data_IF_595924336413
#
_entry.id   IF_595924336413
#
_cell.length_a   1.000
_cell.length_b   1.000
_cell.length_c   1.000
_cell.angle_alpha   90.00
_cell.angle_beta   90.00
_cell.angle_gamma   90.00
#
_symmetry.space_group_name_H-M   'P 1'
#
loop_
_entity.id
_entity.type
_entity.pdbx_description
1 polymer ?
#
# COMPACT_ATOMS: atom_id res chain seq x y z
N UNK A 1 -17.09 21.76 -2.10
CA UNK A 1 -16.01 21.53 -1.41
C UNK A 1 -15.25 22.53 -1.08
N UNK A 2 -14.79 22.74 -0.19
CA UNK A 2 -13.54 22.18 0.76
C UNK A 2 -12.24 21.96 0.01
N UNK A 3 -11.11 21.77 0.66
CA UNK A 3 -9.43 21.97 -0.22
C UNK A 3 -9.69 20.54 -0.76
N UNK A 4 -10.62 20.11 -1.43
CA UNK A 4 -10.64 18.73 -1.86
C UNK A 4 -11.99 18.91 -3.20
N UNK A 5 -12.66 19.68 -3.15
CA UNK A 5 -12.82 19.64 -4.67
C UNK A 5 -11.94 20.01 -5.77
N UNK A 6 -10.58 20.11 -4.83
CA UNK A 6 -9.47 20.19 -5.45
C UNK A 6 -9.33 18.77 -5.55
N UNK A 7 -8.91 18.25 -4.90
CA UNK A 7 -8.82 16.39 -4.95
C UNK A 7 -9.52 16.27 -5.87
N UNK A 8 -10.92 16.05 -6.25
CA UNK A 8 -12.18 15.93 -6.46
C UNK A 8 -11.94 15.55 -7.98
N UNK A 9 -11.05 16.30 -8.77
CA UNK A 9 -11.03 16.17 -10.22
C UNK A 9 -9.27 15.10 -10.63
N UNK A 10 -8.46 15.60 -9.67
CA UNK A 10 -7.09 14.88 -9.56
C UNK A 10 -7.34 13.38 -9.33
N UNK A 11 -8.46 12.68 -9.26
CA UNK A 11 -9.01 11.45 -9.23
C UNK A 11 -9.70 10.78 -10.79
N UNK A 12 -10.30 11.83 -11.04
CA UNK A 12 -11.21 11.79 -12.13
C UNK A 12 -10.20 11.35 -13.67
N UNK A 13 -8.52 11.76 -13.61
CA UNK A 13 -8.33 11.19 -14.75
C UNK A 13 -7.08 10.57 -14.49
N UNK A 14 -6.47 10.55 -13.38
CA UNK A 14 -5.81 9.15 -12.74
C UNK A 14 -6.47 8.04 -12.97
N UNK A 15 -7.78 7.80 -12.75
CA UNK A 15 -8.59 6.84 -13.08
C UNK A 15 -8.61 6.54 -14.43
N UNK A 16 -9.42 7.74 -16.01
CA UNK A 16 -9.47 7.39 -17.15
C UNK A 16 -7.52 7.54 -17.73
N UNK A 17 -6.56 7.12 -16.98
CA UNK A 17 -6.07 6.97 -17.31
C UNK A 17 -4.68 5.89 -17.17
N UNK A 18 -5.46 4.80 -16.38
CA UNK A 18 -6.20 3.41 -16.38
C UNK A 18 -6.65 3.19 -17.59
N UNK A 19 -7.21 4.44 -18.96
CA UNK A 19 -7.98 3.82 -19.24
C UNK A 19 -8.25 2.79 -20.59
N UNK A 20 -6.84 2.50 -20.96
CA UNK A 20 -6.85 1.45 -21.98
C UNK A 20 -5.44 0.48 -21.76
N UNK A 21 -4.69 0.87 -20.20
CA UNK A 21 -2.98 1.65 -21.00
C UNK A 21 -2.03 1.06 -20.50
N UNK A 22 -0.88 1.36 -20.75
CA UNK A 22 0.47 0.59 -20.16
C UNK A 22 0.65 1.93 -18.83
N UNK A 23 -0.20 1.82 -18.42
CA UNK A 23 -0.25 3.13 -16.61
C UNK A 23 0.27 4.26 -17.00
N UNK A 24 1.23 5.25 -16.50
CA UNK A 24 2.44 4.74 -15.85
C UNK A 24 2.03 5.86 -14.61
N UNK A 25 1.63 6.16 -14.02
CA UNK A 25 1.46 7.30 -12.72
C UNK A 25 1.17 7.30 -11.66
N UNK A 26 1.02 7.60 -10.74
CA UNK A 26 0.27 8.40 -9.19
C UNK A 26 0.46 10.00 -9.43
N UNK A 27 -0.34 10.82 -8.58
CA UNK A 27 -0.42 12.12 -8.69
C UNK A 27 -0.15 12.19 -6.70
N UNK A 28 1.24 12.75 -6.37
CA UNK A 28 1.54 12.97 -4.92
C UNK A 28 1.20 14.38 -4.18
N UNK A 29 0.79 14.45 -3.41
CA UNK A 29 0.78 15.73 -2.37
C UNK A 29 0.66 15.81 -1.02
N UNK A 30 2.07 16.35 -0.41
CA UNK A 30 2.30 16.07 1.39
C UNK A 30 1.91 17.50 2.28
N UNK A 31 1.31 17.24 3.12
CA UNK A 31 1.40 18.59 4.32
C UNK A 31 1.18 17.40 5.57
N UNK A 32 2.46 16.80 5.79
CA UNK A 32 2.01 16.06 7.26
C UNK A 32 2.25 16.79 8.61
N UNK A 33 1.09 17.12 9.08
CA UNK A 33 0.96 17.21 10.78
C UNK A 33 1.86 15.98 12.09
N UNK A 34 1.70 14.97 11.44
CA UNK A 34 1.93 13.93 12.39
C UNK A 34 3.45 12.94 11.60
N UNK A 35 4.21 12.84 12.52
CA UNK A 35 5.37 11.48 12.23
C UNK A 35 4.85 10.47 11.44
N UNK A 36 4.63 10.09 10.73
CA UNK A 36 4.41 8.95 9.79
C UNK A 36 4.91 7.61 10.39
N UNK A 37 4.25 6.06 10.87
CA UNK A 37 4.96 5.15 11.15
C UNK A 37 5.02 4.22 10.41
N UNK A 38 6.32 3.60 10.19
CA UNK A 38 6.41 2.77 8.68
C UNK A 38 6.77 1.42 9.57
N UNK A 39 5.81 0.12 8.93
CA UNK A 39 6.23 -1.21 8.78
C UNK A 39 7.05 -1.78 7.69
N UNK A 40 8.26 -2.44 8.31
CA UNK A 40 8.70 -3.31 6.74
C UNK A 40 8.59 -4.53 7.69
N UNK A 41 8.65 -5.64 6.84
CA UNK A 41 9.27 -6.73 6.30
C UNK A 41 10.90 -7.08 6.48
N UNK A 42 11.91 -7.56 7.76
CA UNK A 42 12.61 -7.22 7.80
C UNK A 42 13.49 -8.85 7.46
N UNK A 43 13.65 -9.15 6.74
CA UNK A 43 14.79 -10.37 6.42
C UNK A 43 16.24 -10.07 6.69
N UNK A 44 16.77 -10.95 6.93
CA UNK A 44 18.31 -10.92 7.52
C UNK A 44 19.34 -10.45 6.74
N UNK A 45 19.31 -10.92 5.52
CA UNK A 45 20.09 -11.27 4.32
C UNK A 45 19.60 -10.39 3.50
N UNK A 46 18.51 -9.60 2.97
CA UNK A 46 17.84 -8.56 2.25
C UNK A 46 17.15 -7.14 3.03
N UNK A 47 17.62 -6.42 1.98
CA UNK A 47 16.80 -5.01 1.95
C UNK A 47 15.30 -4.92 2.51
N UNK A 48 14.87 -4.01 3.76
CA UNK A 48 13.60 -4.25 4.49
C UNK A 48 12.49 -4.25 3.59
N UNK A 49 11.91 -4.81 3.56
CA UNK A 49 10.44 -4.36 2.44
C UNK A 49 9.22 -3.62 2.86
N UNK A 50 9.18 -2.47 2.58
CA UNK A 50 8.00 -1.75 3.35
C UNK A 50 6.63 -2.67 2.97
N UNK A 51 5.71 -2.76 3.99
CA UNK A 51 4.75 -3.11 4.12
C UNK A 51 3.20 -1.97 4.46
N UNK A 52 4.01 -1.25 5.26
CA UNK A 52 2.71 -0.19 5.64
C UNK A 52 3.60 0.85 6.30
N UNK A 53 2.63 1.84 5.87
CA UNK A 53 2.75 3.06 6.06
C UNK A 53 1.20 4.01 6.61
N UNK A 54 1.25 4.52 8.57
CA UNK A 54 0.14 5.23 8.55
C UNK A 54 0.83 6.38 8.46
N UNK A 55 0.29 7.66 8.05
CA UNK A 55 0.51 9.07 8.30
C UNK A 55 -0.45 9.72 9.40
N UNK A 56 -0.91 9.36 10.16
CA UNK A 56 -1.96 10.23 11.39
C UNK A 56 -3.34 10.19 11.18
N UNK A 57 -3.84 8.95 10.35
CA UNK A 57 -4.87 8.76 10.36
C UNK A 57 -5.89 7.90 11.37
N UNK A 58 -7.15 7.85 11.37
CA UNK A 58 -7.62 7.09 12.20
C UNK A 58 -8.28 5.65 11.74
N UNK A 59 -7.15 4.75 11.84
CA UNK A 59 -7.42 3.53 10.95
C UNK A 59 -7.33 2.06 12.73
N UNK A 60 -8.55 1.75 12.50
CA UNK A 60 -9.07 0.15 13.11
C UNK A 60 -7.73 -0.54 12.89
N UNK A 61 -7.59 -1.05 14.13
CA UNK A 61 -6.55 -2.52 14.10
C UNK A 61 -7.19 -3.68 13.08
N UNK A 62 -8.23 -3.47 13.07
CA UNK A 62 -8.98 -4.70 11.79
C UNK A 62 -8.36 -3.86 10.28
N UNK A 63 -8.51 -3.03 10.01
CA UNK A 63 -8.47 -2.36 8.81
C UNK A 63 -6.65 -2.42 8.44
N UNK A 64 -5.94 -2.30 9.71
CA UNK A 64 -4.34 -2.09 9.77
C UNK A 64 -3.52 -3.99 9.47
N UNK A 65 -4.75 -5.21 10.13
CA UNK A 65 -4.20 -6.08 9.84
C UNK A 65 -4.82 -7.06 8.14
N UNK A 66 -6.13 -5.82 8.03
CA UNK A 66 -6.21 -6.17 6.80
C UNK A 66 -5.22 -5.83 5.34
N UNK A 67 -4.56 -4.36 5.39
CA UNK A 67 -3.75 -3.93 4.79
C UNK A 67 -2.90 -4.55 4.77
N UNK A 68 -2.11 -5.19 6.00
CA UNK A 68 -0.91 -5.76 6.12
C UNK A 68 -0.83 -7.13 5.33
N UNK A 69 -1.73 -7.86 5.91
CA UNK A 69 -2.17 -8.89 4.88
C UNK A 69 -2.42 -9.06 3.52
N UNK A 70 -3.08 -7.86 2.96
CA UNK A 70 -2.97 -7.61 1.39
C UNK A 70 -1.88 -7.49 0.89
N UNK A 71 -0.80 -6.72 1.31
CA UNK A 71 0.35 -6.08 0.91
C UNK A 71 1.71 -7.05 0.96
N UNK A 72 1.30 -7.86 2.25
CA UNK A 72 2.30 -9.30 2.00
C UNK A 72 1.56 -10.15 1.17
N UNK A 73 0.30 -10.79 0.83
CA UNK A 73 0.19 -11.12 -0.20
C UNK A 73 0.77 -11.03 -1.83
N UNK A 74 0.44 -9.39 -1.71
CA UNK A 74 0.91 -9.07 -3.14
C UNK A 74 2.42 -8.89 -3.17
N UNK A 75 3.10 -8.48 -2.42
CA UNK A 75 4.84 -8.61 -2.45
C UNK A 75 5.27 -10.08 -2.27
N UNK A 76 4.36 -11.15 -1.97
CA UNK A 76 4.66 -12.54 -2.07
C UNK A 76 4.97 -13.35 -3.48
N UNK A 77 4.53 -12.28 -4.98
CA UNK A 77 4.55 -12.80 -5.75
C UNK A 77 6.11 -11.53 -6.54
N UNK A 78 6.44 -10.98 -6.20
CA UNK A 78 7.35 -10.26 -6.63
C UNK A 78 8.85 -10.74 -6.48
N UNK A 79 9.58 -11.04 -7.36
CA UNK A 79 10.52 -12.44 -7.33
C UNK A 79 12.42 -11.82 -6.78
N UNK A 80 12.29 -10.87 -6.39
CA UNK A 80 13.50 -10.22 -5.44
C UNK A 80 12.35 -10.56 -3.61
N UNK A 81 11.42 -11.15 -3.37
CA UNK A 81 10.68 -11.47 -2.39
C UNK A 81 10.61 -12.67 -1.62
N UNK A 82 11.71 -13.29 -2.02
CA UNK A 82 11.77 -15.07 -1.94
C UNK A 82 10.97 -15.43 -0.84
N UNK A 83 11.47 -14.52 0.58
CA UNK A 83 10.93 -14.92 1.73
C UNK A 83 9.68 -14.94 2.07
N UNK A 84 8.64 -14.32 1.02
CA UNK A 84 7.37 -13.94 1.35
C UNK A 84 6.57 -14.76 0.74
N UNK A 85 7.09 -15.79 0.00
CA UNK A 85 6.43 -16.84 -0.67
C UNK A 85 5.64 -17.80 0.52
N UNK A 86 6.26 -18.03 1.43
CA UNK A 86 5.65 -18.96 2.33
C UNK A 86 3.90 -18.21 2.73
N UNK A 87 3.63 -16.97 3.27
CA UNK A 87 2.75 -16.23 3.18
C UNK A 87 1.32 -16.77 2.24
N UNK A 88 1.96 -17.11 1.31
CA UNK A 88 0.49 -17.21 0.06
C UNK A 88 -0.58 -18.51 0.50
N UNK A 89 0.28 -19.58 1.34
CA UNK A 89 -0.01 -20.52 1.60
C UNK A 89 -1.08 -20.26 3.14
N UNK A 90 -1.14 -19.29 3.87
CA UNK A 90 -1.33 -19.03 5.22
C UNK A 90 -2.53 -18.06 5.08
N UNK A 91 -2.40 -17.06 3.94
CA UNK A 91 -3.45 -16.28 3.64
C UNK A 91 -4.70 -16.41 2.60
N UNK A 92 -4.38 -17.98 2.27
CA UNK A 92 -5.39 -18.39 1.37
C UNK A 92 -6.47 -19.51 2.36
N UNK A 93 -6.25 -19.58 3.39
CA UNK A 93 -6.84 -20.40 4.22
C UNK A 93 -7.30 -19.67 5.52
N UNK A 94 -7.91 -18.20 5.19
CA UNK A 94 -8.26 -17.29 6.17
C UNK A 94 -9.90 -16.55 5.77
N UNK A 95 -10.17 -17.20 4.20
CA UNK A 95 -10.79 -16.45 3.22
C UNK A 95 -11.95 -17.29 3.38
#
# INVERSE_FOLDING_TARGET
MSDGERLKSVSVAAEKMAKELRLDVEVVTFEERFTPIYIYYKNAEEEPIPLYCDKGGESTMQEIYDALRKMMFVLSFHPKHSALKQIRGEVIHFS
#
